data_IF_832504234362
#
_entry.id   IF_832504234362
#
_cell.length_a   1.000
_cell.length_b   1.000
_cell.length_c   1.000
_cell.angle_alpha   90.00
_cell.angle_beta   90.00
_cell.angle_gamma   90.00
#
_symmetry.space_group_name_H-M   'P 1'
#
loop_
_entity.id
_entity.type
_entity.pdbx_description
1 polymer ?
#
# COMPACT_ATOMS: atom_id res chain seq x y z
N UNK A 1 -9.73 19.91 -12.26
CA UNK A 1 -8.57 21.09 -11.75
C UNK A 1 -8.30 20.45 -10.77
N UNK A 2 -6.43 19.91 -11.09
CA UNK A 2 -5.58 18.67 -10.15
C UNK A 2 -5.83 19.13 -8.80
N UNK A 3 -5.98 18.40 -8.33
CA UNK A 3 -5.85 18.75 -6.66
C UNK A 3 -4.31 19.31 -6.43
N UNK A 4 -4.34 20.14 -5.65
CA UNK A 4 -2.72 20.90 -5.19
C UNK A 4 -2.15 20.00 -4.13
N UNK A 5 -0.71 20.19 -3.47
CA UNK A 5 -0.24 19.27 -3.01
C UNK A 5 -0.57 19.15 -1.36
N UNK A 6 -1.43 20.28 -1.02
CA UNK A 6 -1.76 20.52 0.31
C UNK A 6 -3.27 20.08 0.36
N UNK A 7 -3.71 20.21 -0.96
CA UNK A 7 -5.33 19.61 -0.86
C UNK A 7 -5.57 17.86 -1.06
N UNK A 8 -4.89 17.77 -1.94
CA UNK A 8 -4.62 16.05 -1.92
C UNK A 8 -3.60 15.75 -0.53
N UNK A 9 -3.09 15.77 0.45
CA UNK A 9 -2.62 15.90 1.61
C UNK A 9 -3.84 15.82 2.94
N UNK A 10 -4.94 16.91 2.71
CA UNK A 10 -5.64 16.65 3.01
C UNK A 10 -6.85 15.29 2.72
N UNK A 11 -7.07 15.86 2.00
CA UNK A 11 -7.76 14.16 1.60
C UNK A 11 -7.55 12.87 1.83
N UNK A 12 -5.80 12.99 1.56
CA UNK A 12 -5.21 11.43 1.87
C UNK A 12 -5.97 11.15 4.04
N UNK A 13 -5.49 12.15 4.10
CA UNK A 13 -5.78 12.32 5.36
C UNK A 13 -7.25 12.03 6.17
N UNK A 14 -8.37 12.73 5.43
CA UNK A 14 -9.70 12.85 5.68
C UNK A 14 -10.32 11.29 4.94
N UNK A 15 -10.03 10.50 4.25
CA UNK A 15 -10.15 9.51 3.22
C UNK A 15 -9.41 9.36 2.29
N UNK A 16 -8.71 8.09 2.42
CA UNK A 16 -7.50 7.75 2.03
C UNK A 16 -8.06 7.29 0.60
N UNK A 17 -8.98 6.12 0.57
CA UNK A 17 -9.16 5.36 -0.83
C UNK A 17 -10.01 6.55 -1.75
N UNK A 18 -10.48 7.89 -1.56
CA UNK A 18 -10.78 8.82 -2.26
C UNK A 18 -9.55 9.67 -2.77
N UNK A 19 -8.46 9.60 -2.19
CA UNK A 19 -7.17 10.07 -2.47
C UNK A 19 -6.23 9.14 -3.38
N UNK A 20 -6.25 7.94 -3.40
CA UNK A 20 -5.75 6.91 -3.94
C UNK A 20 -6.61 6.83 -4.95
N UNK A 21 -8.48 7.00 -5.35
CA UNK A 21 -8.91 7.07 -6.76
C UNK A 21 -8.60 8.32 -7.71
N UNK A 22 -8.12 9.54 -6.81
CA UNK A 22 -7.48 10.69 -7.52
C UNK A 22 -6.34 10.94 -7.81
N UNK A 23 -4.96 10.69 -6.98
CA UNK A 23 -4.13 11.01 -6.83
C UNK A 23 -3.00 9.86 -7.05
N UNK A 24 -2.44 9.74 -8.56
CA UNK A 24 -1.52 8.66 -8.84
C UNK A 24 -0.47 8.85 -8.00
N UNK A 25 -0.50 7.78 -7.15
CA UNK A 25 0.91 7.85 -6.15
C UNK A 25 2.04 6.58 -6.53
N UNK A 26 2.95 7.25 -6.37
CA UNK A 26 4.22 5.73 -6.42
C UNK A 26 4.86 6.34 -4.81
N UNK A 27 5.53 4.94 -4.49
CA UNK A 27 6.09 5.45 -3.24
C UNK A 27 7.44 4.40 -3.50
N UNK A 28 8.65 5.35 -2.84
CA UNK A 28 9.80 4.90 -2.97
C UNK A 28 10.23 4.25 -1.86
N UNK A 29 11.35 2.87 -1.90
CA UNK A 29 11.97 2.26 -0.75
C UNK A 29 12.97 2.89 0.37
N UNK A 30 12.37 2.81 1.13
CA UNK A 30 13.24 2.44 2.50
C UNK A 30 14.21 1.58 3.02
N UNK A 31 14.50 0.77 1.80
CA UNK A 31 15.65 -0.28 1.52
C UNK A 31 15.11 -1.30 2.75
N UNK A 32 15.81 -1.87 3.48
CA UNK A 32 15.92 -3.19 4.46
C UNK A 32 15.17 -2.39 6.14
N UNK A 33 14.69 -0.91 5.91
CA UNK A 33 14.44 -0.40 7.45
C UNK A 33 13.42 -1.08 7.75
N UNK A 34 12.78 -1.45 8.61
CA UNK A 34 11.58 -1.50 9.94
C UNK A 34 11.05 -0.73 10.41
N UNK A 35 9.47 -0.64 10.62
CA UNK A 35 9.11 0.14 11.36
C UNK A 35 8.74 1.51 10.94
N UNK A 36 8.72 2.58 12.05
CA UNK A 36 8.15 3.87 11.95
C UNK A 36 9.32 4.49 11.54
N UNK A 37 8.89 5.19 9.88
CA UNK A 37 9.66 6.44 8.91
C UNK A 37 8.62 7.41 9.08
N UNK A 38 9.54 8.63 8.86
CA UNK A 38 9.18 9.86 8.06
C UNK A 38 9.39 9.46 6.67
N UNK A 39 7.72 9.77 6.16
CA UNK A 39 8.03 9.76 4.69
C UNK A 39 7.86 11.17 4.14
N UNK A 40 7.88 11.58 3.36
CA UNK A 40 7.67 12.69 2.46
C UNK A 40 6.69 12.85 1.00
N UNK A 41 5.84 13.19 1.37
CA UNK A 41 4.80 13.28 0.40
C UNK A 41 5.34 14.62 -0.77
N UNK A 42 5.04 14.75 -2.03
CA UNK A 42 5.79 15.75 -2.71
C UNK A 42 4.82 15.85 -4.24
N UNK A 43 4.91 16.62 -4.56
CA UNK A 43 4.39 16.09 -6.08
C UNK A 43 5.55 16.89 -7.01
N UNK A 44 5.66 15.39 -8.26
CA UNK A 44 6.46 15.11 -9.28
C UNK A 44 6.59 16.51 -10.47
N UNK A 45 5.60 17.43 -10.38
CA UNK A 45 5.13 18.77 -11.48
C UNK A 45 4.91 17.96 -12.68
N UNK A 46 4.70 17.04 -12.53
CA UNK A 46 3.35 16.30 -14.01
C UNK A 46 2.44 15.71 -13.72
N UNK A 47 1.09 15.53 -14.45
CA UNK A 47 0.12 15.20 -14.49
C UNK A 47 -0.25 13.64 -15.17
N UNK A 48 -1.01 12.35 -14.53
CA UNK A 48 -1.63 11.65 -15.15
C UNK A 48 -3.02 11.32 -14.97
N UNK A 49 -3.81 11.09 -15.31
CA UNK A 49 -5.05 10.44 -15.03
C UNK A 49 -5.56 9.97 -13.74
N UNK A 50 -6.03 10.41 -12.89
CA UNK A 50 -7.00 10.06 -11.63
C UNK A 50 -8.16 9.75 -11.86
N UNK A 51 -9.10 9.38 -10.54
CA UNK A 51 -10.53 8.88 -11.07
C UNK A 51 -11.17 9.50 -9.61
N UNK A 52 -12.29 10.84 -10.06
CA UNK A 52 -12.79 11.41 -9.03
C UNK A 52 -14.36 11.26 -9.60
N UNK A 53 -14.92 10.53 -8.17
CA UNK A 53 -16.41 9.62 -8.40
C UNK A 53 -16.75 9.17 -9.99
N UNK A 54 -15.97 8.62 -10.05
CA UNK A 54 -16.12 7.29 -11.26
C UNK A 54 -15.42 8.16 -13.16
N UNK A 55 -15.45 9.45 -12.72
CA UNK A 55 -14.70 10.06 -14.21
C UNK A 55 -13.37 10.22 -13.95
N UNK A 56 -12.53 10.00 -15.23
CA UNK A 56 -11.09 10.12 -15.29
C UNK A 56 -11.22 11.50 -15.59
N UNK A 57 -9.82 12.30 -14.94
CA UNK A 57 -9.75 13.09 -15.05
C UNK A 57 -8.02 13.76 -14.97
N UNK A 58 -7.09 14.77 -15.47
CA UNK A 58 -5.93 15.13 -15.37
C UNK A 58 -6.12 15.80 -13.90
N UNK A 59 -5.36 14.64 -13.34
CA UNK A 59 -4.45 14.87 -11.83
C UNK A 59 -2.47 14.99 -11.47
N UNK A 60 -2.50 15.49 -10.63
CA UNK A 60 -1.16 15.70 -10.00
C UNK A 60 -0.25 14.52 -9.66
N UNK A 61 0.64 14.11 -10.17
CA UNK A 61 1.18 12.55 -9.80
C UNK A 61 2.41 12.86 -8.59
N UNK A 62 1.93 12.16 -7.80
CA UNK A 62 2.38 12.64 -6.40
C UNK A 62 3.53 10.97 -5.83
N UNK A 63 4.47 11.38 -5.36
CA UNK A 63 5.76 10.62 -4.39
C UNK A 63 5.88 10.88 -2.99
N UNK A 64 5.62 9.43 -3.01
CA UNK A 64 6.08 9.00 -1.05
C UNK A 64 7.68 8.87 -1.32
N UNK A 65 8.72 9.84 -0.48
CA UNK A 65 9.83 9.22 -0.41
C UNK A 65 10.52 9.51 1.03
N UNK A 66 11.50 9.06 1.68
CA UNK A 66 12.46 9.25 2.40
C UNK A 66 13.09 10.13 2.82
N UNK A 67 13.35 10.88 1.33
CA UNK A 67 13.86 11.97 1.32
C UNK A 67 13.07 13.20 0.37
N UNK A 68 13.13 14.31 1.23
CA UNK A 68 12.17 14.90 0.70
C UNK A 68 12.90 15.93 -0.24
N UNK A 69 12.36 15.49 -1.46
CA UNK A 69 12.87 16.24 -2.79
C UNK A 69 12.27 17.80 -2.90
N UNK A 70 11.28 18.13 -2.17
CA UNK A 70 10.71 19.58 -2.67
C UNK A 70 10.77 20.24 -0.75
N UNK A 71 10.58 21.79 -0.71
CA UNK A 71 10.80 22.75 -0.07
C UNK A 71 8.99 22.59 0.75
N UNK A 72 8.33 21.86 -0.20
CA UNK A 72 6.74 22.14 0.09
C UNK A 72 6.32 20.61 0.13
N UNK A 73 7.13 19.78 0.30
CA UNK A 73 7.06 18.33 0.83
C UNK A 73 6.58 17.97 2.31
N UNK A 74 5.11 17.58 2.33
CA UNK A 74 4.57 16.96 3.48
C UNK A 74 4.94 15.84 4.34
N UNK A 75 5.61 16.25 5.35
CA UNK A 75 6.07 14.64 6.39
C UNK A 75 4.55 13.96 6.93
N UNK A 76 5.08 13.16 6.90
CA UNK A 76 3.82 11.57 6.99
C UNK A 76 4.65 10.61 7.97
N UNK A 77 4.44 10.25 9.44
CA UNK A 77 4.86 8.95 9.96
C UNK A 77 3.94 7.87 8.89
N UNK A 78 4.97 6.81 8.97
CA UNK A 78 4.59 5.35 8.24
C UNK A 78 5.03 4.25 8.75
N UNK A 79 4.72 3.38 9.01
CA UNK A 79 4.76 2.33 9.11
C UNK A 79 5.55 1.68 8.12
N UNK A 80 6.58 1.40 7.77
CA UNK A 80 7.48 0.64 6.08
C UNK A 80 7.55 -0.90 6.86
N UNK A 81 7.37 -1.32 5.37
CA UNK A 81 7.01 -2.89 5.10
C UNK A 81 8.35 -2.84 3.81
N UNK A 82 9.09 -3.74 4.61
CA UNK A 82 10.17 -3.52 3.39
C UNK A 82 10.48 -4.98 2.10
N UNK A 83 10.85 -4.77 1.34
CA UNK A 83 11.00 -6.25 0.54
C UNK A 83 11.90 -6.88 0.83
N UNK A 84 11.08 -7.95 0.69
CA UNK A 84 12.23 -8.93 0.93
C UNK A 84 12.69 -10.10 -0.17
N UNK A 85 13.45 -11.25 -0.67
CA UNK A 85 13.42 -12.33 -1.10
C UNK A 85 12.31 -12.72 -0.80
N UNK A 86 12.10 -13.97 -1.74
CA UNK A 86 10.96 -15.30 -1.50
C UNK A 86 11.64 -15.95 -0.27
N UNK A 87 10.84 -15.78 0.79
CA UNK A 87 11.35 -16.22 2.42
C UNK A 87 10.09 -17.37 2.21
N UNK A 88 10.04 -18.39 2.58
CA UNK A 88 8.71 -19.25 2.70
C UNK A 88 7.94 -18.77 3.82
N UNK A 89 8.46 -18.76 5.34
CA UNK A 89 7.79 -17.78 6.75
C UNK A 89 9.06 -18.09 7.24
N UNK A 90 10.14 -17.05 7.10
CA UNK A 90 11.44 -16.70 8.08
C UNK A 90 10.80 -15.42 9.19
N UNK A 91 10.99 -15.48 10.24
CA UNK A 91 10.30 -14.46 10.99
C UNK A 91 10.98 -13.35 10.82
N UNK A 92 11.99 -13.27 10.76
CA UNK A 92 12.84 -11.65 10.28
C UNK A 92 12.31 -11.21 9.15
N UNK A 93 11.65 -11.74 8.35
CA UNK A 93 10.92 -11.06 7.02
C UNK A 93 9.74 -10.68 7.18
N UNK A 94 8.94 -10.94 8.38
CA UNK A 94 7.85 -10.57 8.61
C UNK A 94 7.92 -8.95 9.37
N UNK A 95 7.09 -8.36 8.79
CA UNK A 95 7.20 -7.00 10.13
C UNK A 95 5.93 -6.92 10.54
N UNK A 96 5.96 -7.19 11.65
CA UNK A 96 4.81 -6.79 12.54
C UNK A 96 4.30 -5.43 13.03
N UNK A 97 3.24 -5.47 13.31
CA UNK A 97 2.63 -3.85 13.60
C UNK A 97 1.85 -4.07 14.74
N UNK A 98 1.50 -3.55 15.74
CA UNK A 98 0.43 -3.66 17.17
C UNK A 98 -0.50 -2.34 17.04
N UNK A 99 -1.21 -2.57 17.53
CA UNK A 99 -2.43 -1.65 17.99
C UNK A 99 -2.01 -0.37 18.90
N UNK A 100 -0.87 -0.45 19.19
CA UNK A 100 -0.22 0.36 20.47
C UNK A 100 1.00 1.40 19.58
N UNK A 101 1.12 0.95 18.07
CA UNK A 101 1.84 2.46 17.55
C UNK A 101 1.43 3.62 17.12
N UNK A 102 1.96 4.72 17.55
CA UNK A 102 1.82 5.84 17.08
C UNK A 102 1.61 6.48 15.91
N UNK A 103 1.75 5.53 14.65
CA UNK A 103 1.72 6.22 13.39
C UNK A 103 0.22 5.20 13.06
N UNK A 104 -0.43 6.11 12.19
CA UNK A 104 -1.24 6.30 11.26
C UNK A 104 -1.78 5.82 9.96
N UNK A 105 -0.10 5.65 9.30
CA UNK A 105 0.10 5.17 7.76
C UNK A 105 1.26 4.07 7.91
N UNK A 106 0.68 3.06 7.15
CA UNK A 106 1.21 1.89 6.80
C UNK A 106 1.51 2.26 4.58
N UNK A 107 2.95 1.84 4.47
CA UNK A 107 3.44 1.86 3.16
C UNK A 107 4.50 1.22 3.16
N UNK A 108 4.05 0.45 2.07
CA UNK A 108 5.56 -0.19 1.22
C UNK A 108 5.71 0.09 -0.39
N UNK A 109 6.86 -0.28 -1.02
CA UNK A 109 6.92 0.44 -2.29
C UNK A 109 6.12 -0.53 -3.07
N UNK A 110 6.22 0.05 -4.58
CA UNK A 110 5.28 -0.57 -5.26
C UNK A 110 5.58 -1.93 -5.92
N UNK A 111 4.80 -2.70 -5.94
CA UNK A 111 4.72 -4.06 -6.03
C UNK A 111 4.75 -4.18 -7.98
N UNK A 112 5.71 -5.05 -8.57
CA UNK A 112 6.24 -5.54 -9.46
C UNK A 112 6.17 -6.65 -9.68
N UNK A 113 5.23 -7.69 -10.00
CA UNK A 113 5.68 -9.12 -9.86
C UNK A 113 5.18 -9.68 -8.80
N UNK A 114 5.73 -8.90 -7.61
CA UNK A 114 6.20 -8.74 -5.98
C UNK A 114 4.53 -9.70 -5.08
N UNK A 115 4.45 -10.17 -4.19
CA UNK A 115 3.62 -10.17 -3.36
C UNK A 115 3.61 -10.14 -1.92
N UNK A 116 1.95 -8.89 -1.40
CA UNK A 116 1.97 -8.23 -0.33
C UNK A 116 1.17 -9.51 0.56
N UNK A 117 1.22 -9.43 1.71
CA UNK A 117 0.37 -10.45 3.00
C UNK A 117 -0.04 -9.81 4.06
N UNK A 118 -1.05 -10.11 4.54
CA UNK A 118 -1.41 -9.99 5.71
C UNK A 118 -2.10 -10.83 6.56
N UNK A 119 -1.72 -11.00 7.81
CA UNK A 119 -2.97 -11.79 8.81
C UNK A 119 -2.42 -11.11 10.05
N UNK A 120 -3.49 -11.23 11.12
CA UNK A 120 -3.27 -11.35 12.33
C UNK A 120 -2.34 -11.80 13.55
N UNK A 121 -1.13 -11.04 13.60
CA UNK A 121 -0.04 -11.27 14.43
C UNK A 121 -0.23 -12.32 15.72
N UNK A 122 0.41 -13.06 16.16
CA UNK A 122 0.61 -13.67 17.50
C UNK A 122 0.70 -12.82 18.26
N UNK A 123 -0.13 -12.69 19.62
CA UNK A 123 -0.21 -11.60 20.56
C UNK A 123 -0.83 -10.50 20.44
N UNK A 124 -1.51 -10.64 19.30
CA UNK A 124 -1.84 -9.26 18.77
C UNK A 124 -1.41 -8.04 17.82
N UNK A 125 -2.52 -7.52 16.99
CA UNK A 125 -1.56 -6.62 15.73
C UNK A 125 -1.73 -7.44 14.71
N UNK A 126 -1.13 -7.08 13.69
CA UNK A 126 -1.04 -7.84 12.50
C UNK A 126 0.40 -8.13 11.53
N UNK A 127 0.48 -8.95 11.14
CA UNK A 127 1.90 -8.91 10.60
C UNK A 127 2.10 -9.08 9.04
N UNK A 128 2.83 -8.19 8.21
CA UNK A 128 2.90 -7.70 6.77
C UNK A 128 4.36 -8.43 6.34
N UNK A 129 3.93 -9.01 5.33
CA UNK A 129 4.91 -9.54 4.16
C UNK A 129 5.18 -8.99 2.79
N UNK A 130 5.84 -8.37 2.17
CA UNK A 130 6.22 -8.11 1.04
C UNK A 130 7.57 -8.65 0.59
N UNK A 131 7.10 -9.62 -0.66
CA UNK A 131 7.88 -10.25 -0.97
C UNK A 131 8.13 -10.44 -2.24
N UNK A 132 9.49 -10.33 -3.13
CA UNK A 132 10.12 -10.00 -4.76
C UNK A 132 10.12 -11.54 -4.73
N UNK A 133 9.54 -11.69 -6.38
CA UNK A 133 10.16 -12.63 -7.25
C UNK A 133 11.99 -12.90 -7.41
N UNK A 134 12.18 -14.24 -7.32
CA UNK A 134 13.18 -14.45 -7.70
C UNK A 134 13.42 -15.31 -8.89
N UNK A 135 14.72 -16.32 -9.19
CA UNK A 135 14.85 -17.17 -10.29
C UNK A 135 13.87 -18.51 -10.56
N UNK A 136 13.51 -19.18 -9.84
CA UNK A 136 12.75 -20.29 -9.66
C UNK A 136 11.01 -19.89 -9.04
N UNK A 137 11.54 -18.93 -8.19
CA UNK A 137 9.98 -18.73 -7.58
C UNK A 137 9.48 -17.77 -8.67
N UNK A 138 8.48 -17.29 -9.32
CA UNK A 138 7.36 -16.53 -10.11
C UNK A 138 6.41 -15.72 -8.88
N UNK A 139 6.04 -14.88 -9.26
CA UNK A 139 5.00 -14.10 -8.10
C UNK A 139 3.87 -14.89 -8.20
N UNK A 140 3.61 -15.91 -9.12
CA UNK A 140 2.03 -16.60 -8.70
C UNK A 140 2.21 -17.22 -7.72
N UNK A 141 3.88 -18.33 -8.24
CA UNK A 141 4.00 -19.53 -7.26
C UNK A 141 4.15 -18.75 -5.73
N UNK A 142 4.69 -17.63 -5.89
CA UNK A 142 5.11 -16.91 -4.33
C UNK A 142 3.15 -16.58 -3.43
N UNK A 143 2.59 -16.41 -4.41
CA UNK A 143 0.95 -16.00 -3.83
C UNK A 143 0.33 -16.87 -3.62
N UNK A 144 0.64 -18.12 -4.18
CA UNK A 144 -0.12 -19.52 -4.31
C UNK A 144 0.64 -20.10 -2.74
N UNK A 145 2.23 -19.96 -2.32
CA UNK A 145 2.76 -20.36 -1.47
C UNK A 145 2.26 -19.62 -0.20
N UNK A 146 2.16 -18.86 0.10
CA UNK A 146 2.04 -17.21 1.17
C UNK A 146 0.63 -17.65 1.35
N UNK A 147 -0.16 -17.61 0.57
CA UNK A 147 -1.95 -17.93 0.70
C UNK A 147 -1.92 -19.29 1.69
N UNK A 148 -1.37 -20.43 1.66
CA UNK A 148 -1.55 -21.26 2.82
C UNK A 148 -0.87 -20.60 3.95
N UNK A 149 -0.76 -19.28 4.23
CA UNK A 149 -0.37 -19.16 5.73
C UNK A 149 -1.11 -17.99 6.33
N UNK A 150 -0.85 -16.58 5.42
CA UNK A 150 -1.56 -15.78 5.37
C UNK A 150 -3.19 -15.60 5.16
N UNK A 151 -3.55 -14.79 5.73
CA UNK A 151 -5.47 -14.21 5.84
C UNK A 151 -5.56 -13.85 4.52
N UNK A 152 -4.47 -12.55 3.64
CA UNK A 152 -4.40 -11.90 2.65
C UNK A 152 -2.94 -12.00 1.96
N UNK A 153 -3.41 -12.88 0.94
CA UNK A 153 -2.30 -12.82 -0.51
C UNK A 153 -2.47 -12.31 -1.63
N UNK A 154 -1.78 -11.28 -1.49
CA UNK A 154 -2.38 -10.23 -2.75
C UNK A 154 -1.03 -9.93 -3.60
N UNK A 155 -1.03 -10.87 -5.08
CA UNK A 155 0.20 -10.76 -5.41
C UNK A 155 -0.05 -11.33 -7.26
N UNK A 156 1.02 -10.96 -7.89
CA UNK A 156 0.21 -11.45 -9.37
C UNK A 156 -0.21 -12.51 -9.60
N UNK A 157 -1.09 -12.67 -10.45
CA UNK A 157 -2.01 -13.72 -11.10
C UNK A 157 -3.24 -13.00 -11.90
N UNK A 158 -3.80 -14.35 -12.11
CA UNK A 158 -5.11 -14.05 -13.32
C UNK A 158 -6.33 -14.05 -12.66
N UNK A 159 -6.33 -14.03 -11.43
CA UNK A 159 -7.79 -14.36 -10.59
C UNK A 159 -8.35 -13.14 -10.58
N UNK A 160 -9.92 -13.23 -10.50
CA UNK A 160 -10.91 -12.11 -10.42
C UNK A 160 -11.17 -11.66 -8.89
N UNK A 161 -10.75 -12.38 -7.78
CA UNK A 161 -11.25 -12.42 -6.47
C UNK A 161 -10.74 -11.63 -5.95
N UNK A 162 -10.28 -10.59 -6.07
CA UNK A 162 -9.47 -9.04 -5.22
C UNK A 162 -8.23 -9.58 -4.87
N UNK A 163 -7.77 -11.12 -4.76
CA UNK A 163 -6.42 -11.11 -4.12
C UNK A 163 -4.86 -11.43 -5.19
N UNK A 164 -5.47 -11.22 -6.41
CA UNK A 164 -4.32 -10.93 -7.87
C UNK A 164 -4.40 -9.65 -8.14
N UNK A 165 -3.31 -9.13 -8.93
CA UNK A 165 -2.94 -8.42 -9.91
C UNK A 165 -2.72 -8.64 -11.03
N UNK A 166 -3.26 -7.91 -11.95
CA UNK A 166 -2.66 -8.10 -13.78
C UNK A 166 -1.34 -8.20 -13.76
N UNK A 167 -0.76 -8.99 -14.85
CA UNK A 167 0.07 -8.89 -15.55
C UNK A 167 1.02 -7.57 -16.12
N UNK A 168 1.96 -7.21 -15.82
CA UNK A 168 2.87 -5.45 -16.07
C UNK A 168 1.67 -4.32 -15.51
N UNK A 169 0.89 -4.68 -14.72
CA UNK A 169 0.00 -3.61 -13.56
C UNK A 169 1.11 -3.36 -12.71
N UNK A 170 1.08 -2.09 -12.18
CA UNK A 170 2.00 -1.42 -11.32
C UNK A 170 1.05 -0.71 -9.95
N UNK A 171 1.60 -1.50 -8.92
CA UNK A 171 0.51 -0.84 -7.68
C UNK A 171 1.33 -0.89 -6.49
N UNK A 172 0.68 0.13 -6.15
CA UNK A 172 0.85 0.85 -4.82
C UNK A 172 0.37 0.39 -3.71
N UNK A 173 0.61 -0.36 -2.81
CA UNK A 173 -0.21 -0.60 -1.25
C UNK A 173 0.17 0.43 -0.12
N UNK A 174 -0.82 0.89 0.50
CA UNK A 174 -0.70 2.15 1.34
C UNK A 174 -2.00 1.73 2.41
N UNK A 175 -1.87 1.56 3.37
CA UNK A 175 -3.07 1.62 4.82
C UNK A 175 -3.24 2.66 5.63
N UNK A 176 -3.95 3.12 6.17
CA UNK A 176 -4.52 4.12 7.10
C UNK A 176 -5.23 2.70 8.65
N UNK A 177 -4.90 3.64 9.47
CA UNK A 177 -5.16 3.30 11.19
C UNK A 177 -6.28 4.33 11.35
N UNK A 178 -7.78 4.11 11.74
CA UNK A 178 -8.65 4.97 11.70
C UNK A 178 -9.91 3.99 12.81
N UNK A 179 -9.85 5.05 13.88
CA UNK A 179 -10.13 3.83 15.14
C UNK A 179 -9.97 3.11 15.70
N UNK A 180 -8.71 3.04 16.27
CA UNK A 180 -7.57 1.82 16.38
C UNK A 180 -7.81 0.74 14.75
N UNK A 181 -8.79 0.55 14.00
CA UNK A 181 -8.62 -0.50 13.27
C UNK A 181 -7.95 0.03 11.78
N UNK A 182 -6.92 -1.20 10.98
CA UNK A 182 -6.45 -1.12 9.90
C UNK A 182 -7.12 -0.98 8.44
N UNK A 183 -7.05 -0.30 8.15
CA UNK A 183 -7.52 -0.57 6.74
C UNK A 183 -6.35 -0.57 5.48
N UNK A 184 -6.30 -1.49 4.54
CA UNK A 184 -4.92 -1.36 3.87
C UNK A 184 -5.47 -1.25 2.09
N UNK A 185 -4.88 -0.45 1.14
CA UNK A 185 -5.92 -0.15 -0.14
C UNK A 185 -4.39 -0.61 -1.16
N UNK A 186 -4.61 -1.04 -2.03
CA UNK A 186 -3.82 -0.94 -3.29
C UNK A 186 -4.75 -0.12 -4.60
N UNK A 187 -3.81 0.80 -5.28
CA UNK A 187 -3.82 1.40 -6.36
C UNK A 187 -2.81 1.16 -7.56
N UNK A 188 -4.11 0.54 -8.36
CA UNK A 188 -3.56 0.33 -9.42
C UNK A 188 -3.10 1.38 -10.78
N UNK A 189 -2.15 0.99 -11.74
CA UNK A 189 -1.70 1.61 -12.33
C UNK A 189 -1.42 1.22 -13.55
N UNK A 190 -1.37 1.89 -14.64
CA UNK A 190 -1.18 1.74 -16.06
C UNK A 190 0.73 1.72 -16.42
N UNK A 191 1.25 1.79 -17.19
CA UNK A 191 2.72 2.03 -18.10
C UNK A 191 2.78 4.05 -17.79
N UNK A 192 2.01 4.33 -18.06
CA UNK A 192 1.72 6.21 -17.97
C UNK A 192 1.53 6.67 -16.76
N UNK A 193 1.14 5.44 -15.70
CA UNK A 193 0.83 5.72 -14.24
C UNK A 193 -0.32 6.84 -14.26
N UNK A 194 -1.59 6.41 -14.91
CA UNK A 194 -2.69 6.47 -14.61
C UNK A 194 -3.55 5.68 -14.10
N UNK A 195 -4.51 6.15 -12.53
CA UNK A 195 -4.90 5.52 -11.95
C UNK A 195 -6.18 4.54 -12.50
N UNK A 196 -5.81 3.61 -12.73
CA UNK A 196 -6.92 2.61 -13.24
C UNK A 196 -7.87 1.64 -12.33
N UNK A 197 -7.79 1.82 -11.15
CA UNK A 197 -8.54 1.21 -9.78
C UNK A 197 -8.19 1.16 -8.69
N UNK A 198 -8.67 1.31 -7.58
CA UNK A 198 -8.42 1.31 -6.30
C UNK A 198 -9.11 -0.13 -5.41
N UNK A 199 -8.25 -0.76 -4.89
CA UNK A 199 -8.83 -1.67 -4.10
C UNK A 199 -8.87 -2.05 -2.84
N UNK A 200 -10.16 -2.10 -1.69
CA UNK A 200 -9.69 -2.76 -0.42
C UNK A 200 -9.74 -3.82 -0.11
N UNK A 201 -8.12 -4.11 0.03
CA UNK A 201 -7.39 -5.63 0.00
C UNK A 201 -7.60 -5.91 1.36
N UNK A 202 -7.72 -5.11 2.70
CA UNK A 202 -7.98 -5.33 4.04
C UNK A 202 -8.95 -4.60 4.55
N UNK A 203 -9.78 -5.07 5.61
CA UNK A 203 -10.65 -4.16 6.26
C UNK A 203 -10.37 -5.07 7.84
N UNK A 204 -9.56 -4.71 8.96
CA UNK A 204 -9.53 -5.20 10.24
C UNK A 204 -10.90 -5.11 10.66
N UNK A 205 -11.54 -6.46 11.09
CA UNK A 205 -12.63 -6.52 11.74
C UNK A 205 -12.64 -5.77 13.01
N UNK A 206 -14.02 -5.24 13.39
CA UNK A 206 -14.31 -4.54 14.48
C UNK A 206 -14.56 -5.69 15.47
N UNK A 207 -13.86 -5.84 16.26
CA UNK A 207 -14.15 -6.44 17.63
C UNK A 207 -15.16 -6.08 18.74
N UNK A 208 -15.90 -5.21 18.42
CA UNK A 208 -16.77 -4.33 19.12
C UNK A 208 -18.26 -5.23 18.24
N UNK A 209 -18.98 -6.00 18.61
CA UNK A 209 -19.96 -6.49 18.53
C UNK A 209 -21.10 -5.48 18.64
N UNK A 210 -21.57 -3.87 17.72
CA UNK A 210 -22.63 -4.03 17.90
C UNK A 210 -23.76 -4.81 18.39
N UNK A 211 -24.17 -4.77 19.89
CA UNK A 211 -25.38 -5.38 20.58
C UNK A 211 -26.60 -3.82 19.97
N UNK A 212 -27.49 -4.62 19.08
CA UNK A 212 -28.81 -3.68 18.81
C UNK A 212 -28.99 -3.06 20.12
#
# INVERSE_FOLDING_TARGET
>A
MPLTLDQAAQLMNRNLEQFLHRCPLSISSAGQSKGALTFYLYSLGDTALGIDQGVQMPEMRLRLSKTALSSSAKALQCIHIPVSQFEQLKPESISKVTHYDSVNFLVTTQLTGCTFAIRPGKGGGLEFLHVQPNRDFDGAKIQQAIKKEFQVSFGKGNSSNGTTYGNNTRVTVLGERKNGLWKVYAQYQDGNGNVTGVDCIYKEPSSVAYVD
#
